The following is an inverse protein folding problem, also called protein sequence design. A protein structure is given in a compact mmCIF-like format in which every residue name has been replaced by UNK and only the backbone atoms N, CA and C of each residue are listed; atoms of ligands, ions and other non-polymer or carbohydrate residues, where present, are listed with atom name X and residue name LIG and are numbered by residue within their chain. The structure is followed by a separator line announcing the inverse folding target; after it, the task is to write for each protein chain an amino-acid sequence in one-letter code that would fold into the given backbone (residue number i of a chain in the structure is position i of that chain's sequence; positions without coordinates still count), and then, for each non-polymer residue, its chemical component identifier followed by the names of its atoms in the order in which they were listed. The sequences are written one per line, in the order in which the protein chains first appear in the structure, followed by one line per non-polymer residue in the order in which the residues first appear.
data_IF_674676510184
#
_entry.id   IF_674676510184
#
_cell.length_a   1.000
_cell.length_b   1.000
_cell.length_c   1.000
_cell.angle_alpha   90.00
_cell.angle_beta   90.00
_cell.angle_gamma   90.00
#
_symmetry.space_group_name_H-M   'P 1'
#
loop_
_entity.id
_entity.type
_entity.pdbx_description
1 polymer ?
#
# COMPACT_ATOMS: atom_id res chain seq x y z
N UNK A 1 18.03 2.61 -14.87
CA UNK A 1 17.30 3.00 -14.24
C UNK A 1 16.09 2.70 -13.78
N UNK A 2 15.60 1.69 -13.02
CA UNK A 2 14.14 0.94 -12.79
C UNK A 2 13.27 1.88 -12.01
N UNK A 3 12.42 2.23 -12.14
CA UNK A 3 11.20 2.35 -11.30
C UNK A 3 10.10 1.93 -11.77
N UNK A 4 9.13 1.81 -10.54
CA UNK A 4 8.16 1.16 -10.40
C UNK A 4 6.88 2.36 -10.24
N UNK A 5 5.78 2.22 -11.36
CA UNK A 5 4.65 2.94 -10.82
C UNK A 5 3.29 2.12 -10.72
N UNK A 6 2.91 2.36 -9.42
CA UNK A 6 1.30 1.82 -8.99
C UNK A 6 0.47 2.52 -8.73
N UNK A 7 -0.62 2.10 -9.16
CA UNK A 7 -2.23 2.57 -8.94
C UNK A 7 -3.06 1.74 -8.40
N UNK A 8 -4.08 2.31 -7.68
CA UNK A 8 -5.30 1.57 -7.09
C UNK A 8 -4.73 0.40 -6.55
N UNK A 9 -3.80 0.41 -4.67
CA UNK A 9 -4.02 0.15 -4.65
C UNK A 9 -4.66 -0.32 -3.03
N UNK A 10 -6.21 0.79 -3.07
CA UNK A 10 -7.30 1.23 -2.80
C UNK A 10 -7.30 -0.02 -1.33
N UNK A 11 -6.25 0.63 -0.14
CA UNK A 11 -5.89 0.19 1.04
C UNK A 11 -6.16 -1.52 0.83
N UNK A 12 -5.82 -2.49 -0.33
CA UNK A 12 -5.64 -3.59 0.08
C UNK A 12 -4.57 -4.60 -0.18
N UNK A 13 -4.17 -5.04 1.54
CA UNK A 13 -2.82 -5.20 2.21
C UNK A 13 -2.45 -6.46 1.16
N UNK A 14 -2.78 -7.34 0.43
CA UNK A 14 -2.30 -8.53 -0.71
C UNK A 14 -1.64 -7.35 -1.68
N UNK A 15 -2.18 -6.28 -2.35
CA UNK A 15 -1.79 -5.62 -3.01
C UNK A 15 0.00 -5.04 -2.34
N UNK A 16 -0.56 -4.41 -1.31
CA UNK A 16 0.98 -3.60 -0.43
C UNK A 16 1.79 -5.06 -0.27
N UNK A 17 1.54 -6.30 0.13
CA UNK A 17 2.61 -7.15 -0.04
C UNK A 17 3.31 -7.94 -1.47
N UNK A 18 2.62 -7.73 -2.09
CA UNK A 18 3.03 -7.73 -3.87
C UNK A 18 3.85 -7.23 -4.05
N UNK A 19 3.42 -5.33 -3.79
CA UNK A 19 4.64 -4.22 -4.20
C UNK A 19 5.45 -4.38 -2.96
N UNK A 20 5.44 -4.57 -2.04
CA UNK A 20 6.80 -4.84 -1.40
C UNK A 20 7.47 -5.96 -2.01
N UNK A 21 6.99 -7.47 -2.37
CA UNK A 21 8.14 -8.38 -2.42
C UNK A 21 8.69 -7.96 -3.62
N UNK A 22 7.97 -6.76 -4.81
CA UNK A 22 8.58 -6.14 -6.23
C UNK A 22 9.63 -5.88 -5.57
N UNK A 23 9.35 -4.89 -4.81
CA UNK A 23 10.36 -3.79 -4.44
C UNK A 23 11.86 -4.51 -4.00
N UNK A 24 11.71 -5.39 -3.34
CA UNK A 24 12.60 -6.49 -2.70
C UNK A 24 13.21 -7.12 -3.95
N UNK A 25 12.50 -8.01 -4.68
CA UNK A 25 13.22 -8.60 -5.60
C UNK A 25 14.24 -7.58 -7.02
N UNK A 26 13.56 -6.63 -7.09
CA UNK A 26 13.75 -6.15 -8.19
C UNK A 26 14.40 -4.77 -8.01
N UNK A 27 14.45 -4.29 -6.33
CA UNK A 27 15.53 -2.96 -6.37
C UNK A 27 15.04 -1.39 -7.13
N UNK A 28 13.93 -1.34 -7.66
CA UNK A 28 14.10 0.14 -8.01
C UNK A 28 14.58 1.08 -7.40
N UNK A 29 15.17 2.12 -8.58
CA UNK A 29 15.41 3.21 -7.88
C UNK A 29 14.52 4.51 -7.45
N UNK A 30 13.35 4.17 -7.75
CA UNK A 30 12.22 5.11 -7.28
C UNK A 30 10.63 4.36 -7.65
N UNK A 31 9.80 4.43 -6.63
CA UNK A 31 8.78 3.70 -6.83
C UNK A 31 7.72 5.58 -7.12
N UNK A 32 6.92 4.95 -7.74
CA UNK A 32 5.94 6.36 -7.63
C UNK A 32 4.64 5.94 -7.69
N UNK A 33 4.07 6.50 -6.81
CA UNK A 33 2.42 5.82 -6.41
C UNK A 33 1.57 7.11 -6.97
N UNK A 34 0.24 6.16 -7.42
CA UNK A 34 -0.66 7.30 -7.88
C UNK A 34 -2.07 6.46 -7.73
N UNK A 35 -3.07 7.36 -7.91
CA UNK A 35 -4.49 6.75 -7.90
C UNK A 35 -4.81 6.30 -6.32
N UNK A 36 -6.12 5.86 -6.13
CA UNK A 36 -6.23 5.38 -4.85
C UNK A 36 -5.87 4.53 -4.29
N UNK A 37 -4.86 5.24 -3.04
CA UNK A 37 -3.64 4.31 -2.63
C UNK A 37 -4.35 3.68 -0.54
N UNK A 38 -5.48 4.69 -0.44
CA UNK A 38 -6.20 4.59 1.29
C UNK A 38 -7.67 3.72 0.61
N UNK A 39 -8.12 3.18 1.21
CA UNK A 39 -9.00 2.32 1.04
C UNK A 39 -10.03 3.58 0.96
N UNK A 40 -11.25 3.48 0.37
CA UNK A 40 -12.32 4.10 0.02
C UNK A 40 -13.20 4.49 1.66
N UNK A 41 -13.66 5.86 2.22
CA UNK A 41 -13.99 6.31 3.22
C UNK A 41 -15.12 5.55 4.13
N UNK A 42 -15.04 4.21 4.67
CA UNK A 42 -15.61 3.54 5.74
C UNK A 42 -15.16 2.20 6.00
N UNK A 43 -14.25 1.64 6.53
CA UNK A 43 -14.23 1.09 7.36
C UNK A 43 -13.16 1.24 8.56
N UNK A 44 -12.97 2.37 9.21
CA UNK A 44 -11.86 2.66 10.16
C UNK A 44 -11.78 1.43 11.33
N UNK A 45 -12.21 0.65 11.29
CA UNK A 45 -12.78 -0.82 12.52
C UNK A 45 -11.63 -1.39 12.89
N UNK A 46 -10.54 -1.83 11.89
CA UNK A 46 -8.93 -3.15 11.38
C UNK A 46 -8.25 -2.08 11.47
N UNK A 47 -7.92 -0.62 11.47
CA UNK A 47 -6.66 -0.12 11.34
C UNK A 47 -6.24 0.56 12.40
N UNK A 48 -7.44 0.69 13.70
CA UNK A 48 -6.65 1.16 15.17
C UNK A 48 -6.92 -0.34 16.02
N UNK A 49 -4.99 -0.64 16.66
CA UNK A 49 -5.32 -2.04 16.80
C UNK A 49 -6.09 -1.57 18.50
N UNK A 50 -6.87 -3.05 19.07
CA UNK A 50 -7.69 -2.68 20.18
C UNK A 50 -6.81 -1.50 21.53
N UNK A 51 -5.69 -1.45 21.26
CA UNK A 51 -5.07 -0.51 22.58
C UNK A 51 -5.38 0.94 22.45
N UNK A 52 -5.80 1.48 21.30
CA UNK A 52 -5.99 2.30 21.47
C UNK A 52 -7.10 3.10 20.85
N UNK A 53 -8.18 2.52 21.29
CA UNK A 53 -9.64 3.06 21.51
C UNK A 53 -10.16 3.23 22.51
N UNK A 54 -10.95 4.57 22.68
CA UNK A 54 -11.46 5.33 24.14
C UNK A 54 -12.26 4.22 24.64
#
# INVERSE_FOLDING_TARGET
MLCFFVSDLHGRSNRYEALWKAISDDRPDAVFLGGDLMPMWLEQSDFVPSAFRP
#
